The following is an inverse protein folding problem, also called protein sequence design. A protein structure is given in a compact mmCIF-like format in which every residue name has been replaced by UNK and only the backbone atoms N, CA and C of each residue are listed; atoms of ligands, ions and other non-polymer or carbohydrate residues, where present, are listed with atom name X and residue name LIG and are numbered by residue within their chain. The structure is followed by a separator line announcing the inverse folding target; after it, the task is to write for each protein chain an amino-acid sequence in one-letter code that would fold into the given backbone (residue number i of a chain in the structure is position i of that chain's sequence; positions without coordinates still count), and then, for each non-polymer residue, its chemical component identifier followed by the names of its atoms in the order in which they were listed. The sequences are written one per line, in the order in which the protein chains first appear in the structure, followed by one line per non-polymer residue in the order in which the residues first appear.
data_IF_547989009274
#
_entry.id   IF_547989009274
#
_cell.length_a   1.000
_cell.length_b   1.000
_cell.length_c   1.000
_cell.angle_alpha   90.00
_cell.angle_beta   90.00
_cell.angle_gamma   90.00
#
_symmetry.space_group_name_H-M   'P 1'
#
loop_
_entity.id
_entity.type
_entity.pdbx_description
1 polymer ?
#
# COMPACT_ATOMS: atom_id res chain seq x y z
N UNK A 1 -4.65 -17.14 -7.74
CA UNK A 1 -4.52 -15.08 -8.27
C UNK A 1 -3.72 -14.19 -7.24
N UNK A 2 -4.29 -14.67 -6.16
CA UNK A 2 -3.81 -13.71 -4.72
C UNK A 2 -2.39 -14.15 -4.37
N UNK A 3 -1.80 -15.09 -4.40
CA UNK A 3 -0.28 -15.61 -4.39
C UNK A 3 -0.19 -14.62 -5.51
N UNK A 4 -0.14 -14.42 -6.71
CA UNK A 4 0.68 -13.89 -7.81
C UNK A 4 0.59 -11.95 -7.74
N UNK A 5 -0.61 -11.59 -6.86
CA UNK A 5 -1.00 -10.16 -6.33
C UNK A 5 0.65 -9.80 -5.31
N UNK A 6 0.26 -10.73 -4.11
CA UNK A 6 1.07 -10.83 -3.01
C UNK A 6 2.89 -10.86 -3.86
N UNK A 7 3.20 -11.75 -4.24
CA UNK A 7 4.58 -12.02 -5.04
C UNK A 7 4.32 -10.59 -5.80
N UNK A 8 3.92 -10.04 -6.48
CA UNK A 8 4.06 -8.79 -7.38
C UNK A 8 4.15 -7.68 -6.25
N UNK A 9 3.37 -7.99 -5.15
CA UNK A 9 3.63 -6.27 -4.08
C UNK A 9 4.48 -6.58 -3.12
N UNK A 10 5.21 -7.57 -2.92
CA UNK A 10 6.71 -8.12 -2.21
C UNK A 10 7.45 -7.76 -3.20
N UNK A 11 7.79 -7.99 -4.66
CA UNK A 11 8.42 -7.64 -5.72
C UNK A 11 8.54 -5.78 -5.90
N UNK A 12 7.75 -5.29 -5.50
CA UNK A 12 7.43 -3.46 -5.95
C UNK A 12 8.45 -3.56 -4.50
N UNK A 13 7.44 -3.82 -3.25
CA UNK A 13 8.86 -3.41 -2.30
C UNK A 13 9.76 -3.46 -2.06
N UNK A 14 10.26 -4.51 -2.61
CA UNK A 14 12.06 -4.87 -2.44
C UNK A 14 12.47 -3.77 -3.75
N UNK A 15 11.81 -3.55 -4.45
CA UNK A 15 12.54 -2.55 -5.64
C UNK A 15 12.48 -1.19 -4.70
N UNK A 16 11.52 -0.63 -4.16
CA UNK A 16 11.45 0.39 -3.43
C UNK A 16 12.12 0.79 -2.22
N UNK A 17 12.47 -0.33 -2.04
CA UNK A 17 13.75 -0.53 -0.32
C UNK A 17 14.79 -0.25 -1.10
N UNK A 18 15.47 -0.66 -1.71
CA UNK A 18 16.82 -0.68 -3.12
C UNK A 18 16.61 0.43 -3.91
N UNK A 19 16.13 1.03 -4.32
CA UNK A 19 15.78 2.65 -5.39
C UNK A 19 16.95 3.34 -5.10
N UNK A 20 17.42 3.94 -5.74
CA UNK A 20 18.25 4.74 -5.59
C UNK A 20 18.11 6.00 -5.55
N UNK A 21 16.98 6.15 -6.74
CA UNK A 21 16.56 7.57 -7.64
C UNK A 21 15.22 7.47 -6.95
N UNK A 22 15.21 8.31 -5.70
CA UNK A 22 13.51 8.64 -5.07
C UNK A 22 12.79 9.22 -6.18
N UNK A 23 12.98 10.31 -6.59
CA UNK A 23 12.72 10.90 -7.62
C UNK A 23 11.62 10.55 -8.66
N UNK A 24 12.42 9.22 -9.13
CA UNK A 24 11.87 8.31 -10.28
C UNK A 24 10.52 7.82 -9.89
N UNK A 25 10.97 7.36 -8.17
CA UNK A 25 9.73 6.56 -7.96
C UNK A 25 8.43 7.46 -7.90
N UNK A 26 8.35 8.46 -7.05
CA UNK A 26 7.68 9.51 -6.87
C UNK A 26 6.82 10.18 -8.59
N UNK A 27 7.69 10.36 -9.35
CA UNK A 27 7.51 10.14 -11.06
C UNK A 27 6.47 9.66 -11.55
N UNK A 28 6.98 8.06 -11.00
CA UNK A 28 6.66 7.02 -12.12
C UNK A 28 5.87 5.87 -11.47
N UNK A 29 5.94 5.92 -9.96
CA UNK A 29 5.62 4.79 -9.43
C UNK A 29 3.88 5.00 -8.75
N UNK A 30 3.75 6.38 -8.38
CA UNK A 30 3.03 6.85 -7.06
C UNK A 30 1.62 7.03 -7.54
N UNK A 31 1.24 7.50 -9.24
CA UNK A 31 0.35 7.30 -9.97
C UNK A 31 -0.58 6.13 -10.03
N UNK A 32 0.52 5.03 -11.02
CA UNK A 32 0.24 3.82 -11.05
C UNK A 32 -0.68 2.98 -9.46
N UNK A 33 0.71 2.98 -8.43
CA UNK A 33 0.03 2.75 -6.98
C UNK A 33 -1.55 3.15 -6.38
N UNK A 34 -1.73 4.75 -6.84
CA UNK A 34 -2.56 4.76 -6.04
C UNK A 34 -3.86 3.84 -6.72
N UNK A 35 -3.89 4.87 -8.28
CA UNK A 35 -5.27 3.82 -9.17
C UNK A 35 -5.38 2.63 -9.17
N UNK A 36 -4.20 1.72 -9.34
CA UNK A 36 -4.41 0.25 -9.18
C UNK A 36 -4.07 -0.87 -8.34
N UNK A 37 -3.58 -0.11 -7.19
CA UNK A 37 -3.36 -0.75 -6.12
C UNK A 37 -4.21 -0.47 -4.75
N UNK A 38 -4.10 0.94 -4.63
CA UNK A 38 -4.72 1.49 -3.11
C UNK A 38 -6.20 1.51 -3.61
N UNK A 39 -6.80 2.09 -4.34
CA UNK A 39 -8.06 2.13 -4.82
C UNK A 39 -8.97 0.30 -5.41
N UNK A 40 -8.39 -0.28 -5.90
CA UNK A 40 -8.76 -1.91 -5.42
C UNK A 40 -8.60 -2.96 -3.80
N UNK A 41 -7.38 -2.16 -3.09
CA UNK A 41 -7.32 -2.38 -1.96
C UNK A 41 -8.85 -1.73 -1.34
N UNK A 42 -9.12 -0.69 -1.42
CA UNK A 42 -10.61 0.07 -1.13
C UNK A 42 -11.64 -0.89 -1.59
N UNK A 43 -11.65 -0.90 -2.66
CA UNK A 43 -12.96 -1.04 -3.13
C UNK A 43 -13.18 -2.94 -3.67
N UNK A 44 -11.97 -3.67 -3.04
CA UNK A 44 -12.75 -5.17 -2.55
C UNK A 44 -13.05 -5.59 -1.70
N UNK A 45 -13.50 -7.01 -1.29
CA UNK A 45 -14.31 -7.31 -0.27
C UNK A 45 -12.78 -7.42 0.61
N UNK A 46 -13.64 -7.51 2.26
CA UNK A 46 -12.13 -6.99 3.55
C UNK A 46 -11.59 -8.55 2.68
N UNK A 47 -12.38 -9.76 2.38
CA UNK A 47 -11.61 -10.78 2.79
C UNK A 47 -10.50 -11.09 1.65
N UNK A 48 -10.65 -10.48 0.96
CA UNK A 48 -9.61 -10.63 -0.34
C UNK A 48 -8.42 -9.16 -0.59
N UNK A 49 -8.69 -8.26 0.24
CA UNK A 49 -7.79 -6.81 0.95
C UNK A 49 -6.50 -7.98 1.63
N UNK A 50 -5.55 -7.39 0.77
CA UNK A 50 -3.90 -7.97 1.03
C UNK A 50 -3.10 -7.29 1.64
N UNK A 51 -2.85 -7.51 2.86
CA UNK A 51 -1.96 -6.95 4.02
C UNK A 51 -0.86 -6.17 3.51
N UNK A 52 -0.20 -7.61 2.36
CA UNK A 52 1.01 -6.90 1.66
C UNK A 52 1.45 -5.41 1.16
N UNK A 53 0.15 -5.01 0.38
CA UNK A 53 -0.11 -3.46 0.37
C UNK A 53 0.17 -2.58 1.27
N UNK A 54 0.10 -2.76 2.64
CA UNK A 54 0.39 -1.73 4.03
C UNK A 54 1.32 -2.03 3.79
N UNK A 55 2.50 -3.03 4.12
CA UNK A 55 3.55 -3.77 4.08
C UNK A 55 4.75 -3.15 3.12
N UNK A 56 4.02 -3.26 1.97
CA UNK A 56 4.59 -2.00 0.73
C UNK A 56 4.80 -0.92 0.79
N UNK A 57 3.33 -0.11 1.53
CA UNK A 57 3.66 1.29 1.65
C UNK A 57 4.28 1.64 2.76
N UNK A 58 4.19 0.80 3.70
CA UNK A 58 5.52 1.05 4.95
C UNK A 58 6.79 1.21 4.39
N UNK A 59 7.26 0.43 3.24
CA UNK A 59 9.00 0.62 2.68
C UNK A 59 8.51 1.89 1.77
N UNK A 60 7.12 2.32 1.55
CA UNK A 60 7.73 2.93 0.51
C UNK A 60 7.52 5.22 1.15
N UNK A 61 6.84 5.06 2.31
CA UNK A 61 6.93 5.79 3.26
C UNK A 61 8.28 6.11 4.02
N UNK A 62 9.08 4.90 4.05
CA UNK A 62 10.36 4.83 4.91
C UNK A 62 11.17 4.86 4.15
N UNK A 63 11.43 4.55 2.78
CA UNK A 63 11.98 5.28 1.57
C UNK A 63 11.68 6.66 1.20
N UNK A 64 10.83 7.26 1.21
CA UNK A 64 10.72 8.59 0.79
C UNK A 64 10.44 9.97 1.62
N UNK A 65 10.11 9.24 3.03
CA UNK A 65 10.08 10.03 3.87
C UNK A 65 9.38 11.01 3.66
N UNK A 66 9.62 12.46 3.99
CA UNK A 66 9.04 13.75 3.92
C UNK A 66 8.58 14.29 2.77
N UNK A 67 8.89 13.65 1.50
CA UNK A 67 8.56 13.95 0.08
C UNK A 67 7.43 13.10 0.04
N UNK A 68 7.09 12.55 0.52
CA UNK A 68 5.49 11.92 0.07
C UNK A 68 4.69 12.69 1.26
N UNK A 69 4.96 13.29 2.40
CA UNK A 69 3.70 13.66 3.34
C UNK A 69 2.94 14.88 2.48
N UNK A 70 3.01 15.55 1.18
CA UNK A 70 1.41 15.97 0.62
C UNK A 70 0.37 15.16 0.25
N UNK A 71 0.72 13.72 -0.18
CA UNK A 71 0.23 12.71 -0.39
C UNK A 71 -0.06 11.63 0.44
N UNK A 72 0.26 11.79 1.98
CA UNK A 72 -0.59 11.03 3.14
C UNK A 72 -1.90 11.43 3.38
N UNK A 73 -2.68 12.12 3.36
CA UNK A 73 -4.34 12.29 3.21
C UNK A 73 -4.98 10.93 1.65
N UNK A 74 -4.29 11.35 0.83
CA UNK A 74 -4.82 10.55 -0.40
C UNK A 74 -4.56 9.32 -0.20
N UNK A 75 -3.36 8.86 0.75
CA UNK A 75 -3.20 7.47 1.08
C UNK A 75 -4.10 7.09 2.69
N UNK A 76 -4.37 7.85 3.36
CA UNK A 76 -5.14 7.23 4.33
C UNK A 76 -6.70 7.13 3.87
N UNK A 77 -7.31 8.26 2.67
CA UNK A 77 -8.77 8.24 2.28
C UNK A 77 -8.60 6.89 1.60
N UNK A 78 -8.05 5.95 1.07
CA UNK A 78 -7.73 4.45 0.32
C UNK A 78 -7.84 3.45 1.49
N UNK A 79 -7.13 3.59 2.57
CA UNK A 79 -6.87 2.40 3.15
C UNK A 79 -7.01 2.38 4.70
N UNK A 80 -7.47 3.80 5.25
CA UNK A 80 -7.07 3.86 7.05
C UNK A 80 -8.39 3.35 7.36
N UNK A 81 -9.67 4.08 6.67
CA UNK A 81 -10.91 3.61 7.66
C UNK A 81 -11.58 1.80 7.04
N UNK A 82 -11.24 1.66 6.11
CA UNK A 82 -11.08 0.60 5.48
C UNK A 82 -10.38 -0.66 6.38
N UNK A 83 -9.50 -0.57 6.33
CA UNK A 83 -8.66 -1.55 7.52
C UNK A 83 -8.78 -1.40 8.90
N UNK A 84 -8.92 -0.40 9.58
CA UNK A 84 -9.79 0.18 10.62
C UNK A 84 -10.94 -1.12 10.78
N UNK A 85 -11.72 -1.02 9.73
CA UNK A 85 -13.44 -1.60 9.76
C UNK A 85 -13.16 -3.26 10.27
N UNK A 86 -11.54 -3.71 9.64
CA UNK A 86 -11.40 -5.11 9.50
C UNK A 86 -11.52 -5.48 11.13
N UNK A 87 -10.39 -4.45 11.81
CA UNK A 87 -9.68 -5.51 13.01
C UNK A 87 -10.81 -4.32 14.42
N UNK A 88 -11.16 -3.56 14.03
CA UNK A 88 -12.11 -3.26 15.08
C UNK A 88 -13.54 -3.53 15.78
N UNK A 89 -13.80 -5.31 15.30
CA UNK A 89 -14.48 -6.16 15.76
C UNK A 89 -14.88 -6.87 16.43
N UNK A 90 -13.45 -7.46 16.33
CA UNK A 90 -12.78 -8.30 17.44
C UNK A 90 -11.28 -8.39 17.40
N UNK A 91 -10.66 -8.85 18.56
CA UNK A 91 -9.26 -9.24 18.82
C UNK A 91 -7.90 -9.84 17.78
N UNK A 92 -9.08 -11.16 17.09
CA UNK A 92 -8.39 -12.12 16.71
C UNK A 92 -8.34 -12.35 15.05
N UNK A 93 -9.23 -11.50 14.17
CA UNK A 93 -9.36 -11.53 13.13
C UNK A 93 -8.29 -10.62 11.89
N UNK A 94 -7.55 -11.01 11.26
CA UNK A 94 -6.58 -9.96 10.34
C UNK A 94 -5.97 -9.56 11.35
N UNK A 95 -4.71 -10.90 12.03
CA UNK A 95 -3.45 -10.26 12.33
C UNK A 95 -2.65 -9.65 12.21
#
# INVERSE_FOLDING_TARGET
MMAVKEDTLMLIGSFFSKATNIQQVLDQFLTPLYTFVLVDYRDCHPEARESEVLNMLTILINKVEDRITPRIPEIFDLTFEHTLHMIDKNFEDYP
#
